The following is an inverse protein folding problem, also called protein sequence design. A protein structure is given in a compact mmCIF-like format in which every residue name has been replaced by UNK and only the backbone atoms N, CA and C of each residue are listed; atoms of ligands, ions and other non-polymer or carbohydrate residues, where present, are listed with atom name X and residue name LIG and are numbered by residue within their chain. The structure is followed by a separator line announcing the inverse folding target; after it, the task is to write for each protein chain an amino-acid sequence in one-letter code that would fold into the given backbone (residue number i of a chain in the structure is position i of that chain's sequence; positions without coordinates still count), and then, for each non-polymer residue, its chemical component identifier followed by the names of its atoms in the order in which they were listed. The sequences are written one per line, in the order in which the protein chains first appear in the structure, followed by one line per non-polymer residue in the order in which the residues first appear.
data_IF_467394234636
#
_entry.id   IF_467394234636
#
_cell.length_a   1.000
_cell.length_b   1.000
_cell.length_c   1.000
_cell.angle_alpha   90.00
_cell.angle_beta   90.00
_cell.angle_gamma   90.00
#
_symmetry.space_group_name_H-M   'P 1'
#
loop_
_entity.id
_entity.type
_entity.pdbx_description
1 polymer ?
#
# COMPACT_ATOMS: atom_id res chain seq x y z
N UNK A 1 -13.15 -21.99 -19.39
CA UNK A 1 -12.82 -20.62 -18.87
C UNK A 1 -12.74 -20.90 -17.20
N UNK A 2 -11.79 -20.53 -17.01
CA UNK A 2 -11.52 -20.58 -15.33
C UNK A 2 -11.86 -19.44 -14.93
N UNK A 3 -12.86 -19.61 -13.51
CA UNK A 3 -13.36 -18.45 -12.59
C UNK A 3 -11.92 -18.66 -11.80
N UNK A 4 -11.13 -16.93 -11.45
CA UNK A 4 -10.49 -16.54 -10.30
C UNK A 4 -11.02 -15.88 -9.44
N UNK A 5 -10.38 -16.42 -7.93
CA UNK A 5 -11.16 -15.44 -7.16
C UNK A 5 -9.92 -13.92 -7.17
N UNK A 6 -10.59 -12.73 -6.42
CA UNK A 6 -10.09 -11.96 -6.49
C UNK A 6 -8.56 -11.54 -6.24
N UNK A 7 -8.57 -12.47 -4.98
CA UNK A 7 -7.09 -12.45 -4.32
C UNK A 7 -6.15 -13.14 -5.52
N UNK A 8 -6.35 -14.46 -6.61
CA UNK A 8 -5.69 -14.98 -7.32
C UNK A 8 -5.37 -14.08 -8.92
N UNK A 9 -6.53 -13.82 -9.07
CA UNK A 9 -6.55 -12.48 -10.11
C UNK A 9 -5.55 -11.38 -9.66
N UNK A 10 -6.01 -10.63 -8.54
CA UNK A 10 -4.63 -9.73 -7.97
C UNK A 10 -3.47 -10.03 -8.20
N UNK A 11 -2.95 -11.48 -7.88
CA UNK A 11 -1.60 -11.86 -7.39
C UNK A 11 -1.05 -12.27 -9.25
N UNK A 12 -1.89 -12.93 -10.01
CA UNK A 12 -1.33 -13.14 -11.53
C UNK A 12 -1.38 -11.43 -12.28
N UNK A 13 -2.40 -10.66 -11.72
CA UNK A 13 -1.89 -8.93 -12.87
C UNK A 13 -0.69 -8.17 -11.66
N UNK A 14 -0.55 -8.74 -10.57
CA UNK A 14 0.93 -8.15 -9.93
C UNK A 14 0.52 -6.48 -9.02
N UNK A 15 -0.61 -6.80 -8.80
CA UNK A 15 -1.49 -5.98 -8.20
C UNK A 15 -1.90 -5.80 -6.97
N UNK A 16 -1.98 -5.37 -5.74
CA UNK A 16 -2.79 -5.27 -4.71
C UNK A 16 -4.17 -5.87 -4.77
N UNK A 17 -4.39 -6.48 -3.35
CA UNK A 17 -5.68 -6.92 -3.58
C UNK A 17 -6.66 -5.76 -3.48
N UNK A 18 -6.65 -4.83 -2.70
CA UNK A 18 -7.65 -3.43 -2.51
C UNK A 18 -7.44 -3.17 -4.08
N UNK A 19 -6.09 -2.91 -4.34
CA UNK A 19 -6.54 -2.26 -5.97
C UNK A 19 -6.96 -2.70 -7.04
N UNK A 20 -6.94 -4.21 -7.44
CA UNK A 20 -8.08 -4.64 -7.71
C UNK A 20 -9.49 -4.84 -7.75
N UNK A 21 -9.86 -5.08 -6.04
CA UNK A 21 -11.28 -4.86 -5.47
C UNK A 21 -11.79 -3.25 -5.94
N UNK A 22 -10.92 -2.20 -6.03
CA UNK A 22 -11.61 -0.75 -6.63
C UNK A 22 -12.10 -0.90 -7.88
N UNK A 23 -11.07 -1.44 -9.06
CA UNK A 23 -11.00 -1.71 -10.66
C UNK A 23 -12.48 -2.60 -10.66
N UNK A 24 -12.32 -3.66 -9.52
CA UNK A 24 -14.54 -3.98 -9.61
C UNK A 24 -15.35 -2.96 -9.86
N UNK A 25 -15.42 -2.26 -8.74
CA UNK A 25 -16.05 -1.09 -8.01
C UNK A 25 -15.81 -0.13 -8.92
N UNK A 26 -15.16 0.39 -9.59
CA UNK A 26 -14.95 1.53 -10.90
C UNK A 26 -15.60 0.65 -11.81
N UNK A 27 -16.18 -1.12 -12.30
CA UNK A 27 -16.22 -1.24 -13.13
C UNK A 27 -15.38 -1.27 -14.47
N UNK A 28 -14.08 -1.34 -14.34
CA UNK A 28 -13.26 -1.58 -15.12
C UNK A 28 -12.81 -3.07 -15.12
N UNK A 29 -12.96 -3.82 -14.63
CA UNK A 29 -13.10 -5.34 -14.56
C UNK A 29 -14.51 -6.15 -14.42
N UNK A 30 -14.12 -7.05 -15.57
CA UNK A 30 -15.70 -7.68 -16.40
C UNK A 30 -15.12 -8.85 -14.78
N UNK A 31 -16.50 -8.84 -13.94
CA UNK A 31 -16.60 -10.26 -13.23
C UNK A 31 -17.88 -10.94 -13.39
N UNK A 32 -18.02 -12.12 -12.49
CA UNK A 32 -19.27 -12.44 -12.17
C UNK A 32 -19.31 -12.41 -10.53
N UNK A 33 -20.29 -12.25 -10.21
CA UNK A 33 -20.85 -12.53 -8.86
C UNK A 33 -21.68 -13.83 -8.68
N UNK A 34 -21.13 -14.34 -7.72
CA UNK A 34 -21.53 -15.77 -7.22
C UNK A 34 -22.83 -15.85 -6.64
N UNK A 35 -23.54 -16.69 -6.48
CA UNK A 35 -24.70 -17.12 -5.18
C UNK A 35 -24.57 -16.30 -4.22
N UNK A 36 -23.00 -16.12 -3.50
CA UNK A 36 -22.97 -15.99 -2.09
C UNK A 36 -22.04 -14.22 -2.20
N UNK A 37 -22.24 -13.92 -3.39
CA UNK A 37 -22.16 -12.40 -3.72
C UNK A 37 -20.48 -11.84 -3.95
N UNK A 38 -19.86 -13.07 -3.98
CA UNK A 38 -18.15 -12.88 -4.38
C UNK A 38 -18.13 -12.78 -5.81
N UNK A 39 -17.28 -11.66 -5.86
CA UNK A 39 -16.57 -11.68 -7.22
C UNK A 39 -15.52 -12.57 -7.97
N UNK A 40 -15.86 -13.12 -9.02
CA UNK A 40 -15.03 -13.74 -9.75
C UNK A 40 -14.78 -13.07 -11.13
N UNK A 41 -13.26 -13.60 -11.44
CA UNK A 41 -12.60 -12.85 -12.70
C UNK A 41 -12.12 -13.60 -13.55
N UNK A 42 -12.93 -14.06 -15.34
CA UNK A 42 -12.52 -14.94 -15.54
C UNK A 42 -10.99 -14.98 -16.45
N UNK A 43 -10.49 -15.40 -16.56
CA UNK A 43 -8.66 -16.07 -17.08
C UNK A 43 -8.67 -15.07 -17.96
N UNK A 44 -9.47 -15.06 -18.76
CA UNK A 44 -9.56 -14.24 -19.81
C UNK A 44 -9.31 -12.81 -20.29
N UNK A 45 -9.86 -12.45 -18.94
CA UNK A 45 -10.02 -10.83 -18.27
C UNK A 45 -8.84 -10.75 -17.88
N UNK A 46 -8.52 -11.15 -17.23
CA UNK A 46 -7.18 -11.07 -16.41
C UNK A 46 -5.75 -11.10 -17.43
N UNK A 47 -6.06 -12.32 -18.88
CA UNK A 47 -4.90 -11.82 -19.60
C UNK A 47 -5.07 -10.72 -20.27
N UNK A 48 -6.88 -10.50 -20.48
CA UNK A 48 -6.87 -8.94 -21.43
C UNK A 48 -5.96 -7.79 -20.56
N UNK A 49 -6.22 -7.98 -19.27
CA UNK A 49 -5.64 -6.92 -18.32
C UNK A 49 -4.21 -7.05 -18.25
N UNK A 50 -3.55 -8.22 -18.65
CA UNK A 50 -2.12 -8.08 -18.89
C UNK A 50 -1.55 -8.35 -20.25
N UNK A 51 -2.37 -7.97 -21.03
CA UNK A 51 -2.20 -7.77 -22.69
C UNK A 51 -1.29 -6.73 -22.74
N UNK A 52 0.05 -6.27 -23.39
CA UNK A 52 0.62 -5.02 -23.41
C UNK A 52 -0.29 -3.85 -24.01
N UNK A 53 -1.59 -3.48 -23.93
CA UNK A 53 -2.32 -2.52 -24.32
C UNK A 53 -3.59 -1.97 -23.78
N UNK A 54 -3.97 -2.73 -22.47
CA UNK A 54 -4.99 -2.63 -21.24
C UNK A 54 -4.36 -3.08 -20.07
N UNK A 55 -3.36 -2.95 -19.54
CA UNK A 55 -2.49 -2.92 -18.28
C UNK A 55 -2.93 -1.28 -18.68
N UNK A 56 -3.47 -0.70 -17.88
CA UNK A 56 -3.31 1.09 -17.33
C UNK A 56 -1.99 0.72 -17.57
N UNK A 57 -1.38 2.35 -18.84
CA UNK A 57 -0.23 2.81 -18.11
C UNK A 57 -0.37 3.45 -16.97
N UNK A 58 0.34 2.49 -15.94
CA UNK A 58 0.16 3.66 -14.61
C UNK A 58 -0.09 5.15 -15.00
N UNK A 59 -0.73 5.67 -14.64
CA UNK A 59 -1.81 7.14 -15.24
C UNK A 59 -0.21 7.58 -14.98
N UNK A 60 0.25 8.27 -15.97
CA UNK A 60 1.24 9.42 -15.60
C UNK A 60 0.55 10.62 -15.71
N UNK A 61 -0.22 10.78 -14.50
CA UNK A 61 -1.24 11.90 -14.20
C UNK A 61 -1.21 12.75 -15.11
N UNK A 62 -2.44 12.96 -15.90
CA UNK A 62 -2.61 14.49 -16.46
C UNK A 62 -1.48 14.99 -16.38
N UNK A 63 -0.29 15.45 -17.21
CA UNK A 63 0.74 16.01 -16.80
C UNK A 63 0.33 17.71 -16.62
N UNK A 64 -1.11 18.23 -17.34
CA UNK A 64 -1.67 19.70 -17.34
C UNK A 64 -2.13 19.84 -15.47
N UNK A 65 -2.03 18.39 -14.86
CA UNK A 65 -2.68 19.06 -13.44
C UNK A 65 -1.93 18.50 -12.12
N UNK A 66 -0.76 18.10 -12.36
CA UNK A 66 0.19 17.94 -11.26
C UNK A 66 0.34 19.30 -10.82
N UNK A 67 0.14 19.53 -9.35
CA UNK A 67 0.86 20.85 -8.41
C UNK A 67 2.17 20.37 -8.59
N UNK A 68 3.43 20.68 -8.90
CA UNK A 68 4.74 20.58 -8.61
C UNK A 68 5.75 20.96 -7.21
N UNK A 69 5.34 20.01 -6.70
CA UNK A 69 6.65 19.93 -5.32
C UNK A 69 7.74 20.82 -5.85
N UNK A 70 8.00 21.67 -5.07
CA UNK A 70 9.26 22.29 -6.23
C UNK A 70 10.68 21.93 -5.37
N UNK A 71 10.45 21.78 -4.27
CA UNK A 71 11.07 21.27 -3.20
C UNK A 71 11.27 20.83 -1.81
N UNK A 72 11.97 19.58 -1.27
CA UNK A 72 11.44 19.19 -0.41
C UNK A 72 12.82 18.21 0.40
N UNK A 73 13.23 18.20 1.42
CA UNK A 73 14.75 17.97 2.17
C UNK A 73 14.05 16.64 2.37
N UNK A 74 12.72 16.22 2.66
CA UNK A 74 12.29 14.41 2.61
C UNK A 74 13.08 13.57 1.70
N UNK A 75 14.09 12.89 2.12
CA UNK A 75 14.76 12.06 0.72
C UNK A 75 13.89 10.74 0.31
N UNK A 76 12.93 10.33 1.84
CA UNK A 76 12.13 8.98 1.41
C UNK A 76 10.90 9.80 1.01
N UNK A 77 10.50 9.31 -0.53
CA UNK A 77 9.43 9.62 -0.91
C UNK A 77 8.38 8.30 -1.57
N UNK A 78 7.67 8.03 -0.96
CA UNK A 78 6.56 7.20 -0.87
C UNK A 78 5.20 7.12 -2.13
N UNK A 79 5.39 7.09 -2.73
CA UNK A 79 4.18 7.14 -4.21
C UNK A 79 3.20 6.07 -4.03
N UNK A 80 2.12 6.31 -3.99
CA UNK A 80 0.49 6.11 -3.75
C UNK A 80 -0.62 6.44 -3.94
N UNK A 81 -1.99 5.84 -3.36
CA UNK A 81 -3.02 6.53 -2.81
C UNK A 81 -3.74 6.77 -1.91
N UNK A 82 -4.70 7.32 -1.63
CA UNK A 82 -5.43 7.67 -0.26
C UNK A 82 -6.42 6.46 -0.23
N UNK A 83 -6.11 5.55 0.60
CA UNK A 83 -6.98 4.54 0.58
C UNK A 83 -8.59 4.72 1.67
N UNK A 84 -8.00 5.93 2.70
CA UNK A 84 -8.37 6.20 3.97
C UNK A 84 -8.32 6.96 4.03
N UNK A 85 -9.42 7.83 5.10
CA UNK A 85 -9.19 9.53 5.74
C UNK A 85 -10.08 9.16 6.92
N UNK A 86 -9.70 9.20 8.39
CA UNK A 86 -10.07 9.52 9.55
C UNK A 86 -9.94 10.71 10.04
N UNK A 87 -10.95 11.59 10.47
CA UNK A 87 -10.65 13.00 10.87
C UNK A 87 -11.26 12.55 12.97
N UNK A 88 -10.56 12.83 13.83
CA UNK A 88 -10.90 12.67 15.03
C UNK A 88 -10.20 14.30 15.77
N UNK A 89 -10.92 14.83 16.55
CA UNK A 89 -10.66 16.16 17.88
C UNK A 89 -9.91 17.16 16.47
N UNK A 90 -8.43 17.24 16.94
CA UNK A 90 -7.60 18.40 16.31
C UNK A 90 -6.64 17.49 15.27
N UNK A 91 -6.70 16.12 15.27
CA UNK A 91 -5.94 15.12 14.47
C UNK A 91 -6.56 14.31 13.52
N UNK A 92 -6.16 13.91 12.56
CA UNK A 92 -6.48 13.04 11.36
C UNK A 92 -5.22 11.97 11.08
N UNK A 93 -5.98 10.49 10.65
CA UNK A 93 -5.24 9.76 10.25
C UNK A 93 -5.90 9.53 8.78
N UNK A 94 -4.42 9.23 8.31
CA UNK A 94 -4.39 8.76 6.71
C UNK A 94 -3.57 7.58 6.00
N UNK A 95 -4.31 6.75 5.63
CA UNK A 95 -3.98 5.44 5.29
C UNK A 95 -3.65 5.60 3.82
N UNK A 96 -2.81 5.45 3.24
CA UNK A 96 -1.85 4.86 2.05
C UNK A 96 -1.96 3.82 1.63
N UNK A 97 -2.03 3.74 0.13
CA UNK A 97 -1.47 2.34 -0.20
C UNK A 97 -0.45 2.40 -1.15
N UNK A 98 0.59 1.83 -0.54
CA UNK A 98 2.15 2.05 -1.42
C UNK A 98 2.59 0.64 -1.72
N UNK A 99 1.39 0.29 -3.31
CA UNK A 99 2.13 -1.01 -3.95
C UNK A 99 1.46 -1.98 -2.98
N UNK A 100 1.77 -3.36 -2.55
CA UNK A 100 0.82 -3.96 -2.02
C UNK A 100 0.96 -3.86 -0.22
N UNK A 101 2.00 -2.63 -0.05
CA UNK A 101 1.62 -2.22 1.66
C UNK A 101 0.91 -1.42 1.89
N UNK A 102 0.69 -0.87 3.30
CA UNK A 102 -0.13 0.27 3.47
C UNK A 102 0.65 0.59 4.62
N UNK A 103 0.72 2.29 4.11
CA UNK A 103 1.37 3.04 5.27
C UNK A 103 0.19 3.78 6.16
N UNK A 104 0.04 4.16 6.87
CA UNK A 104 -0.57 5.21 8.25
C UNK A 104 0.14 6.47 8.49
N UNK A 105 -0.04 7.59 8.35
CA UNK A 105 0.13 8.96 8.64
C UNK A 105 -0.62 9.44 9.54
N UNK A 106 -0.62 9.73 10.70
CA UNK A 106 -1.26 10.78 11.18
C UNK A 106 -0.57 12.59 11.73
N UNK A 107 -1.93 13.23 11.12
CA UNK A 107 -1.07 14.58 10.79
C UNK A 107 -2.23 15.09 11.55
N UNK A 108 -2.30 16.45 11.42
CA UNK A 108 -3.34 17.41 12.27
C UNK A 108 -4.65 17.54 11.08
N UNK A 109 -5.49 18.17 11.85
CA UNK A 109 -6.89 17.72 11.08
C UNK A 109 -6.89 19.18 9.46
N UNK A 110 -6.24 19.73 10.17
CA UNK A 110 -6.09 21.63 9.32
C UNK A 110 -5.37 20.96 8.03
N UNK A 111 -4.00 20.06 7.94
CA UNK A 111 -3.39 19.90 7.08
C UNK A 111 -4.14 18.15 6.41
N UNK A 112 -5.02 17.93 6.52
CA UNK A 112 -5.92 17.10 5.91
C UNK A 112 -6.51 17.95 4.83
N UNK A 113 -7.61 18.82 5.87
CA UNK A 113 -8.45 19.99 5.27
C UNK A 113 -7.65 20.73 3.47
N UNK A 114 -6.65 21.56 4.50
CA UNK A 114 -5.79 22.08 3.21
C UNK A 114 -5.32 21.68 2.00
N UNK A 115 -4.76 20.02 2.05
CA UNK A 115 -4.59 19.23 1.11
C UNK A 115 -5.63 18.91 0.39
N UNK A 116 -6.82 18.73 1.01
CA UNK A 116 -8.07 18.49 0.51
C UNK A 116 -7.97 16.98 0.39
N UNK A 117 -7.43 16.09 1.01
CA UNK A 117 -7.22 14.62 0.83
C UNK A 117 -8.60 14.12 0.91
N UNK A 118 -8.76 13.21 0.00
CA UNK A 118 -9.89 11.92 -0.22
C UNK A 118 -9.24 10.66 -0.34
N UNK A 119 -10.71 9.65 -0.57
CA UNK A 119 -9.96 8.54 -0.97
C UNK A 119 -9.81 8.11 -2.27
N UNK A 120 -8.92 7.95 -2.79
CA UNK A 120 -8.28 7.83 -4.41
C UNK A 120 -7.60 8.99 -4.59
N UNK A 121 -7.19 9.78 -4.04
CA UNK A 121 -7.03 11.09 -4.45
C UNK A 121 -5.22 10.27 -4.29
N UNK A 122 -4.12 10.66 -5.36
CA UNK A 122 -3.10 9.81 -5.77
C UNK A 122 -2.15 11.03 -4.44
N UNK A 123 -1.16 10.55 -3.61
CA UNK A 123 -0.70 11.29 -2.61
C UNK A 123 0.44 10.67 -2.68
N UNK A 124 1.57 11.72 -2.08
CA UNK A 124 2.95 11.15 -1.76
C UNK A 124 3.36 11.23 -0.07
N UNK A 125 3.68 9.98 0.50
CA UNK A 125 4.15 10.29 1.59
C UNK A 125 5.52 10.76 1.76
N UNK A 126 6.04 11.59 2.55
CA UNK A 126 7.05 11.63 2.56
C UNK A 126 8.27 12.08 4.08
N UNK A 127 9.22 10.99 3.73
CA UNK A 127 9.39 10.44 5.31
C UNK A 127 10.55 11.42 5.50
N UNK A 128 11.23 12.10 6.36
CA UNK A 128 12.78 12.53 6.83
C UNK A 128 13.11 11.69 7.29
N UNK A 129 14.39 11.79 6.85
CA UNK A 129 15.43 10.66 6.97
C UNK A 129 16.17 10.60 8.29
N UNK A 130 15.88 11.43 9.07
CA UNK A 130 16.86 10.98 10.32
C UNK A 130 14.86 11.03 11.30
N UNK A 131 14.18 10.65 10.91
CA UNK A 131 13.22 10.05 11.89
C UNK A 131 12.33 8.79 11.54
N UNK A 132 13.38 7.82 11.02
CA UNK A 132 13.06 6.29 10.62
C UNK A 132 13.93 5.65 11.96
N UNK A 133 12.73 4.28 12.34
CA UNK A 133 13.66 3.13 12.81
C UNK A 133 14.05 2.07 12.18
N UNK A 134 14.85 1.25 12.02
CA UNK A 134 15.69 0.30 11.35
C UNK A 134 15.91 -1.18 12.67
N UNK A 135 14.97 -1.86 11.80
CA UNK A 135 15.62 -3.29 12.81
C UNK A 135 16.10 -4.04 11.98
N UNK A 136 16.64 -5.12 12.45
CA UNK A 136 17.53 -6.52 11.95
C UNK A 136 16.65 -7.38 11.90
N UNK A 137 16.05 -7.99 10.99
CA UNK A 137 14.97 -9.64 11.46
C UNK A 137 16.69 -10.54 11.32
N UNK A 138 15.88 -11.52 12.23
CA UNK A 138 16.91 -12.82 13.10
C UNK A 138 15.65 -14.20 13.17
N UNK A 139 16.33 -14.96 12.54
CA UNK A 139 16.01 -16.15 12.71
C UNK A 139 15.98 -16.46 14.52
N UNK A 140 14.48 -17.21 14.96
CA UNK A 140 14.43 -17.57 15.95
C UNK A 140 16.21 -18.64 16.93
N UNK A 141 16.52 -19.36 16.09
CA UNK A 141 17.44 -19.66 15.78
C UNK A 141 19.27 -19.30 16.02
N UNK A 142 18.92 -17.97 15.75
CA UNK A 142 20.23 -17.16 15.24
C UNK A 142 20.12 -16.18 16.66
N UNK A 143 19.11 -16.12 17.77
CA UNK A 143 19.35 -15.79 18.82
C UNK A 143 19.17 -16.38 20.20
N UNK A 144 19.25 -17.90 20.37
CA UNK A 144 19.00 -18.26 21.63
C UNK A 144 21.13 -18.64 21.96
N UNK A 145 21.66 -17.74 21.27
CA UNK A 145 23.28 -18.22 21.87
C UNK A 145 23.83 -16.92 22.45
N UNK A 146 22.96 -16.04 23.37
CA UNK A 146 23.08 -15.01 23.82
C UNK A 146 23.22 -14.68 24.95
N UNK A 147 23.29 -15.77 25.85
CA UNK A 147 23.23 -15.74 27.21
C UNK A 147 24.81 -15.55 27.99
N UNK A 148 24.93 -14.85 28.77
CA UNK A 148 25.99 -14.64 29.24
C UNK A 148 26.68 -15.63 30.32
N UNK A 149 28.04 -16.08 29.44
CA UNK A 149 28.41 -17.35 30.59
C UNK A 149 28.75 -16.55 32.06
N UNK A 150 28.23 -16.06 33.10
CA UNK A 150 28.54 -16.44 34.13
C UNK A 150 29.30 -17.20 34.61
N UNK A 151 30.89 -16.59 35.02
CA UNK A 151 31.61 -17.41 35.25
C UNK A 151 31.54 -18.00 36.46
N UNK A 152 31.77 -19.14 37.07
CA UNK A 152 31.86 -20.26 37.99
C UNK A 152 32.86 -19.37 38.45
N UNK A 153 32.95 -18.70 40.05
CA UNK A 153 33.99 -18.27 41.00
C UNK A 153 33.84 -19.63 41.80
N UNK A 154 34.99 -20.80 41.86
CA UNK A 154 35.07 -21.91 42.53
C UNK A 154 35.95 -21.05 44.09
N UNK A 155 34.96 -21.34 44.92
CA UNK A 155 35.01 -20.94 46.61
C UNK A 155 36.29 -21.91 46.51
N UNK A 156 36.59 -22.25 47.18
CA UNK A 156 37.92 -22.57 48.22
C UNK A 156 38.04 -23.79 48.98
#
# INVERSE_FOLDING_TARGET
MTLLTVRQAAARLGVGYSTLKHWIYEGRVRTRVTSGGHHRIADTEVDRLLAPSAAAEPRRPDRERAGLIVAISGRNQLRGYVDEVRVEGLLAQVRLRIGDQALTAVITRDAVEELKLKRGDDALAIVKSTEVMVAREADAASYAGGAPRGGAKRRR
#
